data_IF_953534066390
#
_entry.id   IF_953534066390
#
_cell.length_a   1.000
_cell.length_b   1.000
_cell.length_c   1.000
_cell.angle_alpha   90.00
_cell.angle_beta   90.00
_cell.angle_gamma   90.00
#
_symmetry.space_group_name_H-M   'P 1'
#
loop_
_entity.id
_entity.type
_entity.pdbx_description
1 polymer ?
#
# COMPACT_ATOMS: atom_id res chain seq x y z
N UNK A 1 -2.25 5.41 29.91
CA UNK A 1 -3.08 5.77 28.70
C UNK A 1 -3.60 6.79 28.45
N UNK A 2 -3.57 7.48 27.40
CA UNK A 2 -3.62 8.45 26.77
C UNK A 2 -4.68 8.89 25.42
N UNK A 3 -6.23 9.17 26.61
CA UNK A 3 -7.27 8.64 25.47
C UNK A 3 -7.45 9.55 24.39
N UNK A 4 -7.39 10.75 24.88
CA UNK A 4 -7.54 11.80 23.51
C UNK A 4 -6.56 11.61 22.52
N UNK A 5 -5.11 10.92 22.54
CA UNK A 5 -4.70 10.87 21.45
C UNK A 5 -5.18 9.70 21.07
N UNK A 6 -6.08 8.55 21.46
CA UNK A 6 -6.85 7.68 20.64
C UNK A 6 -8.03 7.91 20.28
N UNK A 7 -8.89 9.05 20.72
CA UNK A 7 -9.68 9.99 19.97
C UNK A 7 -9.22 10.48 18.42
N UNK A 8 -8.13 11.28 18.67
CA UNK A 8 -7.71 11.78 17.69
C UNK A 8 -7.21 11.08 16.56
N UNK A 9 -6.73 9.51 16.56
CA UNK A 9 -5.97 8.37 15.89
C UNK A 9 -7.91 8.28 15.29
N UNK A 10 -8.74 7.94 15.99
CA UNK A 10 -9.91 7.43 15.22
C UNK A 10 -10.75 8.77 14.63
N UNK A 11 -10.57 10.03 14.96
CA UNK A 11 -11.29 11.09 13.88
C UNK A 11 -10.26 11.40 12.53
N UNK A 12 -9.38 11.11 12.76
CA UNK A 12 -8.30 11.53 11.20
C UNK A 12 -6.83 10.79 10.83
N UNK A 13 -6.75 10.05 12.46
CA UNK A 13 -5.55 9.41 11.74
C UNK A 13 -5.46 8.09 11.48
N UNK A 14 -6.86 7.39 11.28
CA UNK A 14 -6.97 6.31 10.50
C UNK A 14 -7.11 6.59 9.05
N UNK A 15 -7.84 7.72 8.84
CA UNK A 15 -8.28 7.95 7.28
C UNK A 15 -6.96 8.12 6.52
N UNK A 16 -6.00 8.25 7.46
CA UNK A 16 -4.60 7.95 6.75
C UNK A 16 -4.17 6.50 6.59
N UNK A 17 -4.82 5.81 6.98
CA UNK A 17 -4.55 3.99 6.91
C UNK A 17 -5.41 3.50 5.65
N UNK A 18 -6.26 3.90 4.74
CA UNK A 18 -7.06 3.46 3.81
C UNK A 18 -7.58 4.86 2.38
N UNK A 19 -7.93 4.08 1.70
CA UNK A 19 -7.64 4.49 0.36
C UNK A 19 -9.20 4.70 -0.04
N UNK A 20 -10.33 4.35 0.40
CA UNK A 20 -11.89 4.40 -0.25
C UNK A 20 -12.75 5.88 0.69
N UNK A 21 -13.28 5.75 1.41
CA UNK A 21 -14.45 7.10 2.00
C UNK A 21 -14.07 7.21 3.46
N UNK A 22 -14.53 8.33 3.83
CA UNK A 22 -14.27 8.48 5.17
C UNK A 22 -15.38 8.22 6.07
N UNK A 23 -16.50 7.82 5.24
CA UNK A 23 -17.98 7.25 6.09
C UNK A 23 -17.58 5.26 5.58
N UNK A 24 -16.59 4.84 6.99
CA UNK A 24 -16.64 3.48 6.64
C UNK A 24 -17.22 2.38 7.84
N UNK A 25 -16.82 1.65 8.01
CA UNK A 25 -17.17 0.54 9.26
C UNK A 25 -15.68 0.48 9.90
N UNK A 26 -14.94 1.33 9.78
CA UNK A 26 -13.51 0.69 9.72
C UNK A 26 -13.38 1.71 10.81
N UNK A 27 -13.97 2.72 11.73
CA UNK A 27 -13.99 3.49 12.81
C UNK A 27 -14.22 2.66 13.89
N UNK A 28 -15.72 2.36 13.66
CA UNK A 28 -16.40 1.52 14.62
C UNK A 28 -15.97 0.01 14.86
N UNK A 29 -15.34 -0.79 13.83
CA UNK A 29 -13.88 -1.55 14.04
C UNK A 29 -13.20 -1.44 14.72
N UNK A 30 -12.58 -0.17 14.86
CA UNK A 30 -11.29 -0.37 15.44
C UNK A 30 -11.71 0.11 17.10
N UNK A 31 -13.22 0.89 17.33
CA UNK A 31 -13.68 0.88 18.54
C UNK A 31 -13.16 -0.72 19.51
N UNK A 32 -14.36 -1.83 18.68
CA UNK A 32 -14.47 -2.88 19.24
C UNK A 32 -13.08 -3.42 19.21
N UNK A 33 -11.70 -3.33 18.41
CA UNK A 33 -10.93 -3.67 18.65
C UNK A 33 -10.18 -3.36 20.40
N UNK A 34 -10.10 -1.92 20.03
CA UNK A 34 -9.40 -1.34 21.64
C UNK A 34 -9.90 -2.26 22.92
N UNK A 35 -11.41 -3.01 22.42
CA UNK A 35 -11.79 -3.29 24.01
C UNK A 35 -11.02 -4.84 23.93
N UNK A 36 -10.38 -5.29 23.27
CA UNK A 36 -9.88 -6.96 23.26
C UNK A 36 -8.76 -6.53 23.26
N UNK A 37 -7.59 -5.32 23.36
CA UNK A 37 -6.65 -5.57 22.76
C UNK A 37 -5.66 -4.06 23.43
N UNK A 38 -5.15 -4.03 24.41
CA UNK A 38 -4.58 -2.65 25.04
C UNK A 38 -3.53 -2.55 24.10
N UNK A 39 -2.89 -3.19 23.19
CA UNK A 39 -1.19 -3.28 22.56
C UNK A 39 -2.03 -2.78 21.53
N UNK A 40 -3.28 -3.16 20.52
CA UNK A 40 -3.69 -2.05 19.84
C UNK A 40 -3.52 -0.27 19.90
N UNK A 41 -4.77 -0.48 21.35
CA UNK A 41 -4.79 1.38 21.88
C UNK A 41 -3.59 1.79 21.89
N UNK A 42 -1.78 1.21 22.55
CA UNK A 42 -0.99 2.14 22.40
C UNK A 42 -0.32 1.88 21.19
N UNK A 43 -0.61 1.15 20.00
CA UNK A 43 -0.19 0.96 18.89
C UNK A 43 -0.94 2.69 17.94
N UNK A 44 -2.05 2.83 17.83
CA UNK A 44 -3.27 3.98 17.63
C UNK A 44 -2.36 5.50 18.34
N UNK A 45 -2.32 5.22 19.79
CA UNK A 45 -1.88 6.39 20.12
C UNK A 45 -0.28 6.37 19.66
N UNK A 46 0.41 5.61 19.42
CA UNK A 46 2.00 5.74 18.62
C UNK A 46 2.07 6.51 17.72
N UNK A 47 1.21 5.63 16.76
CA UNK A 47 0.86 6.47 15.36
C UNK A 47 0.57 8.02 14.81
N UNK A 48 -0.54 8.16 15.71
CA UNK A 48 -1.03 9.20 16.17
C UNK A 48 0.01 10.09 16.88
N UNK A 49 0.97 9.70 18.11
CA UNK A 49 2.12 10.73 18.55
C UNK A 49 2.98 11.20 17.44
N UNK A 50 3.19 10.16 16.40
CA UNK A 50 4.45 10.19 15.16
C UNK A 50 3.52 11.49 14.17
N UNK A 51 2.15 11.18 13.89
CA UNK A 51 1.44 11.96 13.05
C UNK A 51 1.14 13.36 13.51
N UNK A 52 1.11 13.48 14.71
CA UNK A 52 0.86 15.42 15.39
C UNK A 52 2.62 15.72 15.61
N UNK A 53 3.42 14.92 15.83
CA UNK A 53 5.20 15.84 16.02
C UNK A 53 5.68 15.99 14.23
N UNK A 54 4.77 16.53 13.84
CA UNK A 54 5.40 16.74 12.51
C UNK A 54 6.56 17.78 12.42
N UNK A 55 7.30 18.26 12.79
CA UNK A 55 8.26 19.25 12.88
C UNK A 55 9.84 18.67 13.80
N UNK A 56 9.22 17.48 14.70
CA UNK A 56 10.63 16.91 15.56
C UNK A 56 10.60 15.71 14.97
N UNK A 57 12.14 15.07 14.07
CA UNK A 57 12.32 13.87 13.82
C UNK A 57 12.14 13.21 15.17
N UNK A 58 11.06 12.31 15.46
CA UNK A 58 11.25 11.36 16.84
C UNK A 58 11.54 11.79 17.93
N UNK A 59 10.86 12.85 18.90
CA UNK A 59 10.20 12.78 19.92
C UNK A 59 10.74 12.05 20.91
N UNK A 60 11.37 12.51 22.14
CA UNK A 60 12.12 11.48 23.22
C UNK A 60 10.52 11.05 23.82
N UNK A 61 9.31 11.71 23.83
CA UNK A 61 7.84 11.60 23.83
C UNK A 61 7.26 10.29 22.84
N UNK A 62 7.17 10.87 21.83
CA UNK A 62 7.40 10.04 20.28
C UNK A 62 7.88 8.79 20.33
N UNK A 63 9.36 8.51 20.96
CA UNK A 63 9.90 7.31 20.68
C UNK A 63 9.24 6.65 22.27
N UNK A 64 9.25 7.01 23.29
CA UNK A 64 8.52 6.42 24.60
C UNK A 64 7.22 5.75 23.98
N UNK A 65 6.44 6.51 23.25
CA UNK A 65 5.07 5.63 22.72
C UNK A 65 5.73 4.63 21.90
N UNK A 66 6.61 4.77 20.94
CA UNK A 66 7.01 3.50 20.04
C UNK A 66 7.21 2.26 20.92
N UNK A 67 8.26 2.62 22.30
CA UNK A 67 8.64 1.43 22.89
C UNK A 67 7.62 0.77 23.85
N UNK A 68 6.46 1.94 24.42
CA UNK A 68 5.40 1.21 24.98
C UNK A 68 4.62 0.17 24.53
N UNK A 69 4.57 0.99 23.00
CA UNK A 69 3.52 -0.12 22.24
C UNK A 69 4.49 -1.42 21.75
N UNK A 70 5.36 -1.03 21.68
CA UNK A 70 6.40 -2.74 21.48
C UNK A 70 6.21 -3.30 22.44
N UNK A 71 6.10 -2.86 23.36
CA UNK A 71 6.19 -3.83 24.74
C UNK A 71 5.28 -4.65 25.07
N UNK A 72 3.86 -3.49 24.94
CA UNK A 72 2.27 -4.71 25.10
C UNK A 72 2.04 -5.41 24.44
N UNK A 73 2.73 -5.14 22.58
CA UNK A 73 2.71 -5.97 21.59
C UNK A 73 3.28 -7.26 21.95
N UNK A 74 4.20 -7.50 22.56
CA UNK A 74 4.96 -8.54 22.49
C UNK A 74 4.81 -9.57 23.73
N UNK A 75 4.16 -8.55 24.72
CA UNK A 75 3.62 -9.28 26.06
C UNK A 75 1.96 -10.04 25.72
N UNK A 76 1.26 -9.58 24.90
CA UNK A 76 0.28 -9.79 24.17
C UNK A 76 0.25 -10.52 23.34
N UNK A 77 1.10 -10.84 22.61
CA UNK A 77 2.06 -12.38 21.69
C UNK A 77 1.87 -13.31 22.48
N UNK A 78 2.60 -13.08 23.88
CA UNK A 78 3.82 -14.13 24.42
C UNK A 78 1.95 -15.24 25.00
N UNK A 79 1.35 -14.37 25.33
CA UNK A 79 -0.21 -14.98 26.07
C UNK A 79 -1.24 -15.77 24.88
N UNK A 80 -0.95 -15.35 23.85
CA UNK A 80 -1.86 -15.18 22.58
C UNK A 80 -1.38 -16.07 21.17
N UNK A 81 -0.38 -16.43 21.30
CA UNK A 81 0.94 -17.87 20.37
C UNK A 81 -0.45 -18.30 19.86
N UNK A 82 -0.06 -18.62 18.32
CA UNK A 82 -1.10 -19.76 16.99
C UNK A 82 -2.41 -19.69 17.00
N UNK A 83 -3.15 -18.90 17.61
CA UNK A 83 -4.27 -18.20 17.28
C UNK A 83 -4.63 -16.57 16.80
N UNK A 84 -4.68 -16.91 15.64
CA UNK A 84 -5.04 -15.86 14.96
C UNK A 84 -6.43 -14.63 16.02
N UNK A 85 -5.92 -13.82 16.67
CA UNK A 85 -7.21 -13.01 17.32
C UNK A 85 -7.02 -11.47 16.33
N UNK A 86 -7.95 -11.28 16.32
CA UNK A 86 -8.28 -9.81 14.79
C UNK A 86 -7.36 -8.73 15.63
N UNK A 87 -7.74 -8.28 17.03
CA UNK A 87 -7.13 -7.45 17.60
C UNK A 87 -5.92 -7.01 17.95
N UNK A 88 -5.20 -8.18 18.17
CA UNK A 88 -3.60 -8.26 18.61
C UNK A 88 -3.02 -8.22 17.15
N UNK A 89 -3.54 -9.31 15.90
CA UNK A 89 -3.40 -9.32 14.53
C UNK A 89 -3.70 -7.56 14.03
N UNK A 90 -3.93 -6.83 14.12
CA UNK A 90 -4.59 -5.54 13.97
C UNK A 90 -3.08 -4.56 14.12
N UNK A 91 -3.29 -5.13 15.79
CA UNK A 91 -1.78 -4.15 16.52
C UNK A 91 -0.65 -4.11 16.15
N UNK A 92 -0.44 -5.61 14.92
CA UNK A 92 0.64 -5.83 14.19
C UNK A 92 0.93 -5.90 13.42
N UNK A 93 -0.47 -5.52 12.30
CA UNK A 93 -0.56 -4.28 10.92
C UNK A 93 -0.05 -3.04 11.34
N UNK A 94 -0.64 -2.38 12.30
CA UNK A 94 -0.58 -1.17 12.67
C UNK A 94 0.99 -0.77 13.03
N UNK A 95 1.45 -1.64 13.67
CA UNK A 95 3.20 -1.49 13.97
C UNK A 95 3.83 -1.49 12.62
N UNK A 96 3.80 -2.62 11.58
CA UNK A 96 4.17 -2.40 10.42
C UNK A 96 4.06 -1.02 9.60
N UNK A 97 2.74 -0.26 9.51
CA UNK A 97 2.58 0.75 9.25
C UNK A 97 3.40 2.25 10.21
N UNK A 98 3.49 2.33 11.85
CA UNK A 98 4.40 2.86 11.89
C UNK A 98 5.79 3.11 11.75
N UNK A 99 6.37 1.58 11.48
CA UNK A 99 7.70 1.56 11.07
C UNK A 99 7.53 2.20 9.48
N UNK A 100 6.82 1.63 8.75
CA UNK A 100 6.89 1.90 7.33
C UNK A 100 6.99 3.55 7.50
N UNK A 101 6.09 4.59 8.53
CA UNK A 101 5.92 5.83 8.42
C UNK A 101 7.04 6.44 8.84
N UNK A 102 7.76 6.06 9.28
CA UNK A 102 9.15 6.17 10.29
C UNK A 102 10.34 6.08 9.33
N UNK A 103 9.82 5.17 7.96
CA UNK A 103 10.95 4.77 6.73
C UNK A 103 11.64 3.97 7.19
N UNK A 104 11.45 2.79 7.70
CA UNK A 104 12.15 1.61 8.22
C UNK A 104 11.83 0.41 7.95
N UNK A 105 12.87 -0.62 7.65
CA UNK A 105 12.79 -2.15 7.18
C UNK A 105 11.41 -2.79 8.48
N UNK A 106 10.22 -3.17 7.82
CA UNK A 106 9.22 -3.63 8.32
C UNK A 106 8.39 -4.61 7.99
N UNK A 107 8.26 -5.34 6.40
CA UNK A 107 8.17 -6.50 6.30
C UNK A 107 8.57 -7.94 6.78
N UNK A 108 9.46 -8.27 7.40
CA UNK A 108 10.00 -9.06 8.61
C UNK A 108 9.48 -8.99 9.42
N UNK A 109 8.36 -8.19 10.18
CA UNK A 109 6.74 -8.34 10.84
C UNK A 109 5.55 -9.00 9.97
N UNK A 110 5.91 -8.95 8.99
CA UNK A 110 4.69 -9.73 8.43
C UNK A 110 5.20 -10.84 8.00
N UNK A 111 6.43 -11.47 8.05
CA UNK A 111 6.92 -12.61 8.51
C UNK A 111 6.88 -13.47 9.72
N UNK A 112 7.48 -12.23 10.71
CA UNK A 112 7.13 -13.11 12.19
C UNK A 112 5.20 -13.31 12.56
N UNK A 113 4.65 -12.83 11.84
CA UNK A 113 3.21 -12.80 12.03
C UNK A 113 2.49 -13.92 11.58
N UNK A 114 2.89 -14.06 10.48
CA UNK A 114 2.80 -15.18 9.01
C UNK A 114 3.14 -16.53 9.64
N UNK A 115 4.59 -16.38 10.25
CA UNK A 115 4.97 -17.95 11.04
C UNK A 115 4.19 -18.43 12.48
N UNK A 116 3.92 -16.68 13.20
CA UNK A 116 3.57 -17.03 14.71
C UNK A 116 1.76 -17.65 14.34
N UNK A 117 1.30 -17.08 13.28
CA UNK A 117 0.02 -17.73 12.98
C UNK A 117 0.09 -18.81 11.68
N UNK A 118 1.20 -19.86 11.70
CA UNK A 118 1.00 -20.64 10.80
C UNK A 118 0.44 -20.91 9.31
N UNK A 119 0.08 -19.60 8.71
CA UNK A 119 -0.22 -19.11 7.76
C UNK A 119 0.29 -19.63 6.27
N UNK A 120 1.71 -20.12 6.57
CA UNK A 120 2.26 -20.69 5.78
C UNK A 120 2.16 -22.68 5.16
N UNK A 121 1.29 -23.13 6.34
CA UNK A 121 1.20 -24.35 6.68
C UNK A 121 -0.33 -24.20 6.48
N UNK A 122 -1.49 -23.77 6.67
CA UNK A 122 -2.89 -23.86 6.46
C UNK A 122 -3.30 -22.34 6.43
N UNK A 123 -4.23 -22.10 6.42
CA UNK A 123 -4.72 -20.12 5.94
C UNK A 123 -6.12 -20.56 6.74
N UNK A 124 -6.79 -19.73 7.42
CA UNK A 124 -7.57 -19.42 8.28
C UNK A 124 -9.06 -19.70 7.29
N UNK A 125 -9.85 -20.75 7.64
CA UNK A 125 -11.62 -20.43 7.25
C UNK A 125 -12.15 -19.16 7.03
N UNK A 126 -12.06 -18.37 6.69
CA UNK A 126 -12.82 -16.96 6.65
C UNK A 126 -13.93 -16.26 6.12
N UNK A 127 -14.77 -17.28 5.22
CA UNK A 127 -16.31 -17.52 4.90
C UNK A 127 -17.04 -16.74 5.37
N UNK A 128 -16.95 -16.84 6.84
CA UNK A 128 -18.67 -16.61 7.76
C UNK A 128 -17.70 -15.98 8.32
N UNK A 129 -16.38 -15.15 8.60
CA UNK A 129 -15.82 -14.32 9.52
C UNK A 129 -15.05 -13.20 8.80
N UNK A 130 -15.83 -11.87 8.61
CA UNK A 130 -15.62 -10.91 7.85
C UNK A 130 -14.42 -10.10 8.51
N UNK A 131 -14.34 -10.04 9.88
CA UNK A 131 -13.26 -9.39 10.86
C UNK A 131 -11.55 -10.19 10.75
N UNK A 132 -11.85 -11.74 10.74
CA UNK A 132 -10.65 -12.50 9.68
C UNK A 132 -10.13 -12.15 8.81
N UNK A 133 -10.83 -12.21 8.01
CA UNK A 133 -11.08 -11.93 6.55
C UNK A 133 -10.33 -10.87 6.17
N UNK A 134 -10.75 -9.62 6.61
CA UNK A 134 -10.47 -8.31 6.51
C UNK A 134 -8.86 -7.67 7.02
N UNK A 135 -8.60 -8.86 7.84
CA UNK A 135 -7.46 -8.65 8.63
C UNK A 135 -5.97 -9.48 8.13
N UNK A 136 -6.90 -10.74 7.47
CA UNK A 136 -5.81 -11.02 6.73
C UNK A 136 -6.01 -10.65 4.88
N UNK A 137 -6.47 -9.54 4.38
CA UNK A 137 -6.20 -9.53 3.25
C UNK A 137 -5.68 -7.97 3.36
N UNK A 138 -5.89 -7.33 4.27
CA UNK A 138 -4.76 -6.34 4.89
C UNK A 138 -3.28 -6.34 4.54
N UNK A 139 -3.25 -8.05 5.54
CA UNK A 139 -1.71 -8.46 5.30
C UNK A 139 -1.60 -9.15 4.19
N UNK A 140 -2.20 -9.42 3.23
CA UNK A 140 -2.10 -9.69 2.17
C UNK A 140 -1.81 -8.52 0.95
N UNK A 141 -2.36 -7.55 1.42
CA UNK A 141 -1.88 -5.90 0.73
C UNK A 141 -0.07 -6.12 1.16
N UNK A 142 -0.16 -5.75 2.33
CA UNK A 142 1.01 -5.60 2.93
C UNK A 142 2.10 -6.46 2.05
N UNK A 143 2.07 -7.64 2.39
CA UNK A 143 3.29 -8.79 1.37
C UNK A 143 3.12 -8.92 0.26
N UNK A 144 2.24 -7.76 -0.72
CA UNK A 144 2.55 -8.02 -2.35
C UNK A 144 3.63 -7.66 -2.76
N UNK A 145 4.19 -8.31 -3.90
CA UNK A 145 5.58 -8.75 -4.05
C UNK A 145 5.93 -7.16 -4.78
N UNK A 146 5.47 -6.53 -5.91
CA UNK A 146 5.87 -5.39 -6.60
C UNK A 146 5.06 -3.95 -6.07
N UNK A 147 4.39 -3.65 -4.74
CA UNK A 147 4.02 -2.73 -3.83
C UNK A 147 4.99 -2.34 -2.96
N UNK A 148 5.75 -3.00 -2.57
CA UNK A 148 6.84 -2.51 -1.75
C UNK A 148 8.32 -2.29 -2.16
N UNK A 149 9.32 -1.29 -2.39
CA UNK A 149 10.49 -0.96 -2.59
C UNK A 149 11.44 -1.20 -1.02
N UNK A 150 12.89 -1.87 -1.65
CA UNK A 150 13.63 -2.25 -0.83
C UNK A 150 13.54 -3.03 -0.03
N UNK A 151 12.17 -4.04 -0.34
CA UNK A 151 12.00 -4.93 0.50
C UNK A 151 13.21 -6.16 0.56
N UNK A 152 13.45 -5.99 2.21
CA UNK A 152 13.89 -7.61 2.53
C UNK A 152 13.94 -9.03 2.52
N UNK A 153 12.74 -9.35 2.87
CA UNK A 153 12.45 -10.48 2.87
C UNK A 153 11.37 -10.66 1.44
N UNK A 154 11.29 -11.65 1.00
CA UNK A 154 10.36 -12.26 -0.34
C UNK A 154 9.05 -12.24 -0.30
N UNK A 155 8.45 -11.79 -0.77
CA UNK A 155 6.70 -12.13 -0.89
C UNK A 155 6.54 -13.24 -0.11
N UNK A 156 5.61 -13.71 0.74
CA UNK A 156 5.24 -15.26 1.03
C UNK A 156 3.85 -15.62 0.62
N UNK A 157 3.03 -14.54 -0.21
CA UNK A 157 2.09 -14.75 -1.09
C UNK A 157 0.70 -14.75 -0.55
N UNK A 158 0.85 -14.36 0.66
CA UNK A 158 -0.37 -14.46 1.72
C UNK A 158 -1.81 -13.78 1.08
N UNK A 159 -1.88 -12.93 0.03
CA UNK A 159 -2.95 -12.72 -0.84
C UNK A 159 -3.40 -13.81 -1.85
N UNK A 160 -2.46 -14.59 -2.34
CA UNK A 160 -3.01 -15.18 -3.27
C UNK A 160 -2.79 -16.83 -2.66
N UNK A 161 -2.67 -17.04 -1.43
CA UNK A 161 -3.27 -18.31 -0.43
C UNK A 161 -4.39 -17.83 -0.06
N UNK A 162 -4.87 -16.64 0.13
CA UNK A 162 -6.17 -16.45 1.04
C UNK A 162 -7.03 -16.31 -0.22
N UNK A 163 -6.64 -16.53 -0.88
CA UNK A 163 -7.70 -16.09 -2.62
C UNK A 163 -7.53 -17.54 -3.45
N UNK A 164 -6.95 -17.88 -2.88
CA UNK A 164 -7.11 -19.67 -3.61
C UNK A 164 -7.43 -20.44 -2.08
N UNK A 165 -8.20 -20.18 -0.73
CA UNK A 165 -9.08 -20.60 -0.21
C UNK A 165 -10.52 -20.35 -0.58
N UNK A 166 -10.44 -19.06 -0.74
CA UNK A 166 -11.97 -18.84 -1.17
C UNK A 166 -12.83 -19.24 -2.29
N UNK A 167 -11.34 -19.93 -3.70
CA UNK A 167 -11.76 -20.79 -4.70
C UNK A 167 -12.63 -21.77 -4.32
N UNK A 168 -12.93 -22.51 -3.22
CA UNK A 168 -13.32 -23.44 -2.72
C UNK A 168 -14.77 -23.51 -1.82
N UNK A 169 -14.99 -22.15 -1.39
CA UNK A 169 -16.32 -21.89 -1.19
C UNK A 169 -17.27 -21.71 -2.15
N UNK A 170 -18.74 -22.12 -1.38
CA UNK A 170 -20.29 -22.05 -2.91
C UNK A 170 -20.04 -21.01 -2.71
N UNK A 171 -19.82 -19.48 -2.24
CA UNK A 171 -20.18 -18.57 -3.26
C UNK A 171 -19.13 -18.07 -3.62
N UNK A 172 -18.13 -18.69 -4.43
CA UNK A 172 -17.39 -17.98 -5.01
C UNK A 172 -15.54 -17.34 -4.19
N UNK A 173 -15.02 -16.86 -5.00
CA UNK A 173 -14.46 -15.46 -4.08
C UNK A 173 -15.24 -14.19 -3.86
N UNK A 174 -14.34 -13.69 -2.99
CA UNK A 174 -14.61 -12.22 -2.54
C UNK A 174 -15.04 -11.20 -3.17
N UNK A 175 -15.91 -10.43 -3.87
CA UNK A 175 -15.49 -9.52 -5.07
C UNK A 175 -15.20 -7.90 -4.11
N UNK A 176 -15.58 -6.99 -4.78
CA UNK A 176 -15.33 -5.54 -4.69
C UNK A 176 -14.56 -5.20 -4.40
N UNK A 177 -13.96 -4.13 -3.38
CA UNK A 177 -12.95 -3.28 -2.98
C UNK A 177 -11.88 -3.02 -1.33
N UNK A 178 -10.61 -3.81 -1.57
CA UNK A 178 -10.22 -3.93 -0.70
C UNK A 178 -10.02 -2.42 -0.11
N UNK A 179 -10.01 -2.60 1.27
CA UNK A 179 -10.49 -1.19 1.51
C UNK A 179 -9.07 -0.63 1.98
N UNK A 180 -7.57 -0.90 2.51
CA UNK A 180 -7.15 -0.47 2.49
C UNK A 180 -6.23 0.21 1.06
N UNK A 181 -6.23 -0.88 0.33
CA UNK A 181 -5.22 -0.12 -0.88
C UNK A 181 -6.61 1.12 -1.90
N UNK A 182 -7.95 1.02 -1.69
CA UNK A 182 -9.01 1.43 -2.56
C UNK A 182 -9.41 0.49 -3.77
N UNK A 183 -7.86 -0.39 -4.48
CA UNK A 183 -8.49 -0.98 -5.59
C UNK A 183 -9.58 -2.31 -5.42
N UNK A 184 -9.81 -3.15 -6.28
CA UNK A 184 -10.27 -3.50 -6.28
C UNK A 184 -9.91 -5.01 -6.47
N UNK A 185 -10.04 -6.17 -5.63
CA UNK A 185 -9.78 -7.30 -5.34
C UNK A 185 -9.52 -8.28 -6.46
N UNK A 186 -10.17 -8.28 -7.53
CA UNK A 186 -9.69 -8.79 -8.97
C UNK A 186 -8.87 -8.08 -9.73
N UNK A 187 -8.48 -6.81 -9.24
CA UNK A 187 -6.94 -6.14 -9.42
C UNK A 187 -6.00 -6.68 -8.91
N UNK A 188 -6.20 -7.16 -7.53
CA UNK A 188 -5.10 -6.95 -6.63
C UNK A 188 -4.63 -8.72 -6.98
N UNK A 189 -5.94 -9.69 -7.14
CA UNK A 189 -5.46 -11.04 -7.72
C UNK A 189 -4.03 -10.56 -9.28
N UNK A 190 -4.21 -10.05 -9.95
CA UNK A 190 -3.85 -9.56 -11.10
C UNK A 190 -1.91 -9.30 -10.24
N UNK A 191 -2.16 -8.13 -9.40
CA UNK A 191 -0.64 -7.82 -8.93
C UNK A 191 0.08 -9.08 -8.47
N UNK A 192 -0.78 -9.97 -7.59
CA UNK A 192 0.04 -11.34 -6.65
C UNK A 192 0.62 -12.09 -7.61
N UNK A 193 0.06 -12.27 -8.89
CA UNK A 193 1.02 -13.14 -9.56
C UNK A 193 2.12 -12.03 -10.78
N UNK A 194 2.34 -11.11 -10.23
CA UNK A 194 3.19 -10.09 -11.56
C UNK A 194 4.83 -10.95 -11.01
N UNK A 195 5.13 -11.54 -10.37
CA UNK A 195 6.37 -11.71 -9.90
C UNK A 195 6.78 -13.16 -10.73
N UNK A 196 5.52 -14.02 -10.33
CA UNK A 196 5.92 -15.89 -10.90
C UNK A 196 5.28 -15.76 -12.57
N UNK A 197 4.58 -15.10 -13.34
CA UNK A 197 4.17 -15.32 -14.14
C UNK A 197 4.46 -14.90 -15.15
N UNK A 198 4.43 -15.22 -16.29
CA UNK A 198 5.07 -15.01 -17.94
C UNK A 198 4.46 -13.42 -17.21
N UNK A 199 5.62 -12.57 -18.16
CA UNK A 199 5.22 -11.20 -18.36
C UNK A 199 3.91 -11.08 -19.39
N UNK A 200 4.29 -11.75 -20.48
CA UNK A 200 3.23 -11.32 -21.62
C UNK A 200 1.94 -11.85 -21.40
N UNK A 201 1.77 -12.83 -20.93
CA UNK A 201 0.74 -13.26 -20.18
C UNK A 201 0.15 -12.20 -18.80
N UNK A 202 0.80 -12.00 -17.34
CA UNK A 202 0.42 -10.84 -16.66
C UNK A 202 0.18 -9.60 -17.61
N UNK A 203 0.85 -9.16 -18.58
CA UNK A 203 0.23 -7.72 -19.39
C UNK A 203 -1.07 -8.09 -19.73
N UNK A 204 -1.38 -8.99 -20.33
CA UNK A 204 -2.25 -9.33 -21.39
C UNK A 204 -4.07 -9.44 -20.12
N UNK A 205 -3.48 -9.66 -18.46
CA UNK A 205 -4.65 -9.91 -17.30
C UNK A 205 -4.80 -8.57 -17.35
N UNK A 206 -3.55 -7.75 -17.22
CA UNK A 206 -4.00 -5.95 -16.63
C UNK A 206 -4.82 -5.35 -18.13
N UNK A 207 -4.36 -5.67 -19.58
CA UNK A 207 -4.89 -5.33 -20.32
C UNK A 207 -6.56 -5.41 -20.68
N UNK A 208 -6.66 -7.00 -20.27
CA UNK A 208 -8.28 -7.82 -20.02
C UNK A 208 -8.68 -7.38 -19.02
N UNK A 209 -8.38 -6.48 -17.87
CA UNK A 209 -9.23 -6.59 -16.81
C UNK A 209 -10.34 -6.17 -16.99
N UNK A 210 -11.25 -6.43 -16.58
CA UNK A 210 -12.87 -6.23 -17.05
C UNK A 210 -13.66 -4.96 -15.81
N UNK A 211 -12.91 -4.66 -14.86
CA UNK A 211 -13.33 -3.34 -14.28
C UNK A 211 -13.95 -3.42 -12.99
N UNK A 212 -14.14 -2.74 -12.15
CA UNK A 212 -15.57 -3.05 -11.35
C UNK A 212 -16.13 -1.66 -11.69
N UNK A 213 -17.11 -1.56 -10.38
CA UNK A 213 -18.35 -0.51 -10.33
C UNK A 213 -18.05 0.02 -9.40
N UNK A 214 -18.11 1.35 -9.65
CA UNK A 214 -17.08 2.48 -8.24
C UNK A 214 -17.67 3.67 -9.10
N UNK A 215 -17.45 4.56 -8.04
CA UNK A 215 -17.42 6.46 -8.06
C UNK A 215 -16.65 6.46 -9.14
N UNK A 216 -16.96 8.00 -10.01
CA UNK A 216 -15.70 8.09 -11.27
C UNK A 216 -14.38 8.37 -10.13
N UNK A 217 -14.06 9.19 -9.43
CA UNK A 217 -12.69 8.84 -8.92
C UNK A 217 -12.07 7.35 -8.45
N UNK A 218 -12.98 6.84 -8.33
CA UNK A 218 -12.68 5.09 -7.87
C UNK A 218 -12.61 4.61 -9.77
N UNK A 219 -12.98 4.84 -10.40
CA UNK A 219 -12.50 4.60 -11.93
C UNK A 219 -11.15 4.85 -12.04
N UNK A 220 -11.24 6.15 -12.00
CA UNK A 220 -10.09 6.77 -12.59
C UNK A 220 -8.51 6.00 -11.53
N UNK A 221 -8.73 6.09 -10.15
CA UNK A 221 -7.88 5.54 -9.93
C UNK A 221 -7.91 3.98 -9.99
N UNK A 222 -8.55 3.19 -10.32
CA UNK A 222 -8.58 1.72 -10.62
C UNK A 222 -7.87 1.51 -12.12
N UNK A 223 -7.94 2.92 -12.71
CA UNK A 223 -7.55 2.89 -14.24
C UNK A 223 -6.13 3.19 -14.09
N UNK A 224 -5.49 4.44 -13.07
CA UNK A 224 -4.39 4.58 -13.07
C UNK A 224 -3.90 3.15 -12.57
N UNK A 225 -3.66 2.31 -11.33
CA UNK A 225 -2.95 1.12 -10.86
C UNK A 225 -3.46 0.12 -12.12
N UNK A 226 -3.91 -0.04 -12.79
CA UNK A 226 -3.94 -0.90 -14.04
C UNK A 226 -2.73 -1.16 -14.66
N UNK A 227 -2.83 0.71 -15.18
CA UNK A 227 -1.86 1.37 -16.43
C UNK A 227 -0.69 0.80 -15.93
N UNK A 228 -0.21 1.65 -14.46
CA UNK A 228 0.90 1.00 -13.78
C UNK A 228 1.13 -0.23 -13.92
N UNK A 229 0.55 -0.89 -13.41
CA UNK A 229 0.56 -2.60 -13.48
C UNK A 229 1.10 -2.84 -14.88
N UNK A 230 0.56 -2.24 -15.90
CA UNK A 230 1.08 -2.50 -17.47
C UNK A 230 2.82 -2.32 -17.63
N UNK A 231 3.15 -0.90 -17.20
CA UNK A 231 4.38 -0.02 -17.45
C UNK A 231 5.27 -1.05 -16.73
N UNK A 232 4.82 -1.81 -14.58
CA UNK A 232 5.76 -2.15 -14.15
C UNK A 232 6.40 -3.28 -14.87
N UNK A 233 5.42 -4.44 -15.57
CA UNK A 233 5.36 -5.26 -16.09
C UNK A 233 6.98 -5.33 -17.28
N UNK A 234 6.42 -4.25 -18.38
CA UNK A 234 6.86 -3.68 -19.27
C UNK A 234 8.67 -3.44 -18.88
N UNK A 235 8.49 -2.56 -18.21
CA UNK A 235 9.84 -1.98 -17.37
C UNK A 235 10.16 -3.55 -16.44
N UNK A 236 9.96 -4.51 -16.22
CA UNK A 236 10.88 -5.74 -15.66
C UNK A 236 11.36 -6.27 -16.93
N UNK A 237 10.60 -6.29 -17.75
CA UNK A 237 10.99 -7.32 -19.21
C UNK A 237 11.89 -6.20 -19.99
N UNK A 238 12.32 -5.24 -19.46
CA UNK A 238 13.18 -3.70 -20.53
C UNK A 238 14.43 -4.65 -19.34
N UNK A 239 14.67 -3.69 -17.73
CA UNK A 239 15.61 -4.75 -16.83
C UNK A 239 16.41 -6.06 -17.08
N UNK A 240 15.45 -6.44 -17.64
CA UNK A 240 15.88 -8.20 -17.95
C UNK A 240 16.66 -8.36 -18.94
N UNK A 241 16.15 -7.98 -19.86
CA UNK A 241 16.15 -7.90 -21.80
C UNK A 241 17.08 -6.94 -22.13
N UNK A 242 17.38 -5.98 -21.21
CA UNK A 242 18.27 -4.80 -22.09
C UNK A 242 17.46 -4.31 -23.44
N UNK A 243 16.30 -4.76 -23.81
CA UNK A 243 15.92 -4.38 -25.09
C UNK A 243 14.42 -3.78 -24.83
N UNK A 244 13.86 -2.66 -25.36
CA UNK A 244 12.21 -2.66 -25.28
C UNK A 244 11.59 -3.23 -26.17
N UNK A 245 10.47 -4.20 -25.77
CA UNK A 245 9.35 -5.22 -26.35
C UNK A 245 8.59 -4.53 -27.61
N UNK A 246 8.22 -5.21 -28.23
CA UNK A 246 7.17 -4.34 -29.19
C UNK A 246 5.86 -5.02 -28.83
N UNK A 247 5.43 -3.35 -27.80
CA UNK A 247 4.17 -3.98 -27.24
C UNK A 247 3.19 -2.94 -27.94
N UNK A 248 2.04 -3.58 -27.57
CA UNK A 248 0.51 -3.07 -27.87
C UNK A 248 -0.46 -2.76 -27.05
N UNK A 249 -0.60 -1.63 -26.91
CA UNK A 249 -0.54 -0.39 -27.33
C UNK A 249 0.91 0.28 -26.70
N UNK A 250 1.39 0.75 -27.46
CA UNK A 250 3.50 1.40 -26.84
C UNK A 250 3.26 2.03 -25.57
N UNK A 251 4.38 1.86 -25.03
CA UNK A 251 4.75 2.27 -23.57
C UNK A 251 4.17 4.24 -23.53
N UNK A 252 4.17 4.69 -24.65
CA UNK A 252 4.28 5.72 -24.24
C UNK A 252 2.59 6.29 -24.56
N UNK A 253 2.16 5.56 -25.08
CA UNK A 253 0.57 5.47 -25.26
C UNK A 253 -0.22 5.33 -23.59
N UNK A 254 0.64 4.49 -23.47
CA UNK A 254 -0.18 3.66 -21.41
C UNK A 254 0.24 4.50 -21.03
N UNK A 255 1.84 5.38 -20.82
CA UNK A 255 2.06 6.40 -19.82
C UNK A 255 1.39 7.89 -20.06
N UNK A 256 0.85 8.23 -21.42
CA UNK A 256 -0.24 9.22 -21.86
C UNK A 256 -1.37 9.05 -20.98
N UNK A 257 -1.97 7.87 -21.05
CA UNK A 257 -3.49 7.65 -20.38
C UNK A 257 -3.15 7.27 -18.96
N UNK A 258 -1.98 6.86 -18.41
CA UNK A 258 -1.90 7.18 -16.97
C UNK A 258 -1.58 8.17 -16.19
N UNK A 259 -1.11 9.24 -17.08
CA UNK A 259 -0.97 10.69 -16.98
C UNK A 259 -2.46 11.16 -16.68
N UNK A 260 -3.24 11.02 -17.87
CA UNK A 260 -4.66 11.79 -17.66
C UNK A 260 -5.47 11.22 -17.06
N UNK A 261 -5.24 9.87 -16.42
CA UNK A 261 -6.17 9.34 -15.22
C UNK A 261 -5.92 9.66 -14.07
N UNK A 262 -4.30 10.06 -13.96
CA UNK A 262 -3.65 10.56 -12.51
C UNK A 262 -4.52 12.27 -12.39
N UNK A 263 -3.99 12.71 -13.74
CA UNK A 263 -4.47 14.51 -13.50
C UNK A 263 -6.07 14.92 -13.28
N UNK A 264 -6.44 13.98 -14.07
CA UNK A 264 -8.12 13.69 -13.62
C UNK A 264 -8.83 13.77 -12.30
N UNK A 265 -8.08 12.74 -11.55
CA UNK A 265 -8.31 12.18 -10.22
C UNK A 265 -7.85 12.84 -9.18
N UNK A 266 -6.37 13.66 -9.42
CA UNK A 266 -5.90 14.77 -8.64
C UNK A 266 -6.86 15.72 -8.76
N UNK A 267 -7.01 16.53 -9.99
CA UNK A 267 -7.97 17.47 -10.11
C UNK A 267 -9.33 17.27 -9.36
N UNK A 268 -9.81 15.97 -9.57
CA UNK A 268 -11.31 16.02 -8.62
C UNK A 268 -10.99 15.72 -7.60
N UNK A 269 -10.14 15.40 -7.11
CA UNK A 269 -9.68 15.21 -5.30
C UNK A 269 -9.76 16.77 -4.70
N UNK A 270 -9.43 17.72 -5.42
CA UNK A 270 -9.46 19.19 -4.50
C UNK A 270 -10.50 19.60 -4.85
N UNK A 271 -11.99 19.19 -5.64
CA UNK A 271 -12.58 19.90 -5.28
C UNK A 271 -13.46 19.52 -3.82
N UNK A 272 -13.59 20.29 -2.58
CA UNK A 272 -14.10 20.11 -1.69
C UNK A 272 -15.59 18.73 -1.41
N UNK A 273 -16.56 18.63 -2.71
CA UNK A 273 -17.46 17.91 -2.58
C UNK A 273 -17.36 16.07 -2.76
N UNK A 274 -15.56 15.99 -3.16
CA UNK A 274 -15.19 15.05 -3.11
C UNK A 274 -14.10 14.42 -1.74
N UNK A 275 -14.61 15.74 -0.69
CA UNK A 275 -13.13 15.36 0.22
C UNK A 275 -13.36 14.21 1.31
N UNK A 276 -14.64 13.21 1.06
CA UNK A 276 -14.91 12.61 1.14
C UNK A 276 -14.73 11.15 1.06
N UNK A 277 -13.57 11.51 -0.47
CA UNK A 277 -12.92 10.54 -0.95
C UNK A 277 -11.44 10.40 -0.81
N UNK A 278 -10.88 9.18 0.07
CA UNK A 278 -9.91 8.94 0.04
C UNK A 278 -8.43 8.60 -0.92
N UNK A 279 -9.41 8.19 -2.25
CA UNK A 279 -8.58 7.80 -3.29
C UNK A 279 -6.94 8.38 -3.44
N UNK A 280 -6.95 9.61 -2.80
CA UNK A 280 -5.93 10.08 -2.73
C UNK A 280 -4.55 9.49 -2.36
N UNK A 281 -4.88 8.71 -1.11
CA UNK A 281 -3.73 7.84 -0.52
C UNK A 281 -2.90 6.55 -1.55
N UNK A 282 -4.21 6.33 -2.11
CA UNK A 282 -3.41 5.12 -2.92
C UNK A 282 -3.05 5.30 -4.55
N UNK A 283 -2.32 7.14 -4.41
CA UNK A 283 -1.74 7.50 -5.94
C UNK A 283 -0.60 7.13 -5.98
N UNK A 284 0.43 6.79 -4.52
CA UNK A 284 1.46 6.25 -4.61
C UNK A 284 2.18 5.47 -5.75
N UNK A 285 1.61 4.29 -5.91
CA UNK A 285 2.25 3.18 -6.59
C UNK A 285 1.93 3.65 -8.56
N UNK A 286 1.01 4.24 -8.84
CA UNK A 286 1.14 4.62 -10.19
C UNK A 286 1.91 6.21 -10.34
N UNK A 287 2.13 6.85 -9.38
CA UNK A 287 2.80 8.17 -8.76
C UNK A 287 4.64 7.18 -9.02
N UNK A 288 4.88 6.65 -8.77
CA UNK A 288 6.16 6.44 -8.73
C UNK A 288 6.83 5.65 -10.37
N UNK A 289 5.56 4.53 -10.19
CA UNK A 289 5.87 3.51 -11.88
C UNK A 289 5.60 4.82 -12.53
N UNK A 290 4.65 5.76 -12.87
CA UNK A 290 5.06 7.28 -14.15
C UNK A 290 6.07 7.45 -14.05
N UNK A 291 6.76 7.48 -12.28
CA UNK A 291 7.93 8.57 -12.34
C UNK A 291 9.03 8.18 -12.75
N UNK A 292 9.00 6.76 -12.84
CA UNK A 292 10.28 6.12 -13.52
C UNK A 292 10.69 5.92 -14.73
N UNK A 293 9.59 6.59 -15.66
CA UNK A 293 9.76 6.29 -17.25
C UNK A 293 10.56 7.56 -17.72
N UNK A 294 11.49 7.89 -17.23
CA UNK A 294 12.31 8.89 -17.71
C UNK A 294 12.68 9.61 -18.91
N UNK A 295 13.11 8.57 -19.55
CA UNK A 295 13.01 8.79 -21.04
C UNK A 295 11.66 9.87 -21.69
N UNK A 296 10.58 9.15 -21.43
CA UNK A 296 9.49 9.07 -21.79
C UNK A 296 8.68 10.91 -21.58
N UNK A 297 9.09 10.93 -19.89
CA UNK A 297 8.84 12.30 -19.21
C UNK A 297 9.49 13.37 -19.90
N UNK A 298 11.12 12.79 -20.03
CA UNK A 298 12.32 14.06 -21.07
C UNK A 298 11.80 14.40 -22.17
N UNK A 299 10.66 13.66 -23.00
CA UNK A 299 10.17 14.13 -24.29
C UNK A 299 9.18 14.68 -23.84
N UNK A 300 7.75 14.50 -22.95
CA UNK A 300 6.72 14.98 -23.05
C UNK A 300 6.76 15.81 -22.03
N UNK A 301 7.29 17.05 -21.50
CA UNK A 301 7.26 18.17 -20.09
C UNK A 301 6.31 18.51 -19.45
N UNK A 302 5.05 18.01 -19.86
CA UNK A 302 3.70 18.15 -19.39
C UNK A 302 3.56 17.35 -18.59
N UNK A 303 3.44 15.93 -19.25
CA UNK A 303 3.65 14.65 -17.95
C UNK A 303 4.21 15.12 -16.94
N UNK A 304 5.83 15.34 -16.98
CA UNK A 304 6.55 15.71 -15.65
C UNK A 304 5.89 16.54 -14.74
N UNK A 305 5.53 17.59 -15.46
CA UNK A 305 4.82 18.30 -14.83
C UNK A 305 3.20 18.15 -13.53
N UNK A 306 2.48 17.28 -13.88
CA UNK A 306 1.51 16.66 -13.64
C UNK A 306 2.52 16.37 -12.41
N UNK A 307 3.32 14.89 -12.63
CA UNK A 307 4.31 14.35 -11.83
C UNK A 307 3.88 15.09 -10.54
N UNK A 308 5.28 16.44 -10.86
CA UNK A 308 5.89 17.36 -10.19
C UNK A 308 4.83 18.34 -8.92
N UNK A 309 3.48 18.49 -10.03
CA UNK A 309 2.30 18.93 -9.42
C UNK A 309 1.93 18.09 -8.04
N UNK A 310 1.47 16.97 -8.64
CA UNK A 310 0.92 15.89 -7.67
C UNK A 310 1.66 15.70 -6.46
N UNK A 311 3.15 15.63 -6.14
CA UNK A 311 4.16 15.59 -5.68
C UNK A 311 3.77 16.38 -4.44
N UNK A 312 4.12 17.96 -5.35
CA UNK A 312 4.20 19.02 -4.11
C UNK A 312 2.81 18.88 -3.14
N UNK A 313 1.68 18.79 -3.53
CA UNK A 313 0.11 18.39 -2.66
C UNK A 313 0.79 17.59 -1.67
N UNK A 314 1.37 16.43 -1.91
CA UNK A 314 1.89 15.34 -1.30
C UNK A 314 2.25 15.66 -0.21
N UNK A 315 3.80 16.66 -0.20
CA UNK A 315 4.89 16.91 0.54
C UNK A 315 3.74 18.34 1.28
N UNK A 316 3.08 18.73 0.34
CA UNK A 316 2.69 19.41 1.47
C UNK A 316 1.89 19.49 3.13
N UNK A 317 0.89 18.00 1.99
CA UNK A 317 -0.16 17.17 2.86
C UNK A 317 0.62 16.47 4.15
N UNK A 318 1.84 15.67 3.59
CA UNK A 318 2.34 14.78 4.68
C UNK A 318 3.66 14.78 4.72
N UNK A 319 4.35 15.32 5.77
CA UNK A 319 6.12 15.95 5.77
C UNK A 319 6.35 14.36 6.31
N UNK A 320 5.54 13.33 6.42
CA UNK A 320 6.16 11.90 6.61
C UNK A 320 7.83 11.72 6.21
N UNK A 321 8.52 10.55 6.55
CA UNK A 321 9.65 10.13 6.49
C UNK A 321 9.77 9.65 4.71
N UNK A 322 8.71 8.53 5.20
CA UNK A 322 7.79 7.87 4.01
C UNK A 322 7.64 8.42 2.59
N UNK A 323 7.21 9.32 2.70
CA UNK A 323 6.61 10.04 1.08
C UNK A 323 8.09 11.06 0.77
N UNK A 324 8.80 11.33 1.62
CA UNK A 324 9.98 11.93 1.33
C UNK A 324 10.78 11.04 0.86
N UNK A 325 11.30 9.78 1.31
CA UNK A 325 12.28 8.67 0.80
C UNK A 325 11.76 8.62 -0.63
N UNK A 326 9.86 8.41 -0.65
CA UNK A 326 9.39 7.97 -2.16
C UNK A 326 9.97 8.95 -3.10
N UNK A 327 9.79 10.15 -3.21
CA UNK A 327 10.24 11.28 -3.99
C UNK A 327 12.16 11.16 -4.06
N UNK A 328 12.27 11.14 -3.03
CA UNK A 328 14.12 11.12 -3.59
C UNK A 328 14.13 10.06 -4.48
N UNK A 329 13.52 8.88 -4.22
CA UNK A 329 13.88 7.73 -5.20
C UNK A 329 13.60 7.81 -6.36
N UNK A 330 12.64 8.62 -7.01
CA UNK A 330 12.11 9.16 -8.22
C UNK A 330 13.03 10.17 -8.21
N UNK A 331 13.82 11.08 -7.73
CA UNK A 331 14.86 11.95 -8.15
C UNK A 331 16.23 11.61 -8.42
N UNK A 332 16.53 10.65 -7.72
CA UNK A 332 17.68 9.54 -7.84
C UNK A 332 17.66 9.19 -9.63
N UNK A 333 16.31 8.29 -9.44
CA UNK A 333 16.33 7.69 -11.11
C UNK A 333 16.20 8.57 -12.32
N UNK A 334 15.90 10.20 -12.09
CA UNK A 334 15.69 11.42 -12.80
C UNK A 334 17.07 12.36 -13.08
N UNK A 335 17.98 11.84 -11.86
CA UNK A 335 19.53 12.24 -12.36
C UNK A 335 20.22 11.22 -12.82
N UNK A 336 20.06 9.86 -12.48
CA UNK A 336 20.56 8.58 -13.02
C UNK A 336 20.30 8.83 -14.99
N UNK A 337 18.85 9.12 -14.89
CA UNK A 337 18.70 9.65 -16.52
C UNK A 337 18.33 8.39 -17.40
N UNK A 338 18.63 7.50 -16.49
CA UNK A 338 18.27 6.15 -16.98
C UNK A 338 16.64 5.36 -16.97
N UNK A 339 15.91 4.58 -18.28
CA UNK A 339 15.30 3.95 -18.05
C UNK A 339 15.45 2.73 -17.26
N UNK A 340 16.79 2.36 -17.21
CA UNK A 340 16.76 1.11 -16.37
C UNK A 340 17.42 1.07 -14.86
N UNK A 341 16.67 2.36 -14.35
CA UNK A 341 16.80 2.63 -12.97
C UNK A 341 16.26 1.85 -11.71
N UNK A 342 16.99 0.36 -11.25
CA UNK A 342 16.84 0.12 -10.38
C UNK A 342 16.06 0.46 -9.10
N UNK A 343 14.98 1.12 -8.78
CA UNK A 343 14.29 1.89 -7.47
C UNK A 343 14.56 0.69 -6.36
N UNK A 344 14.47 -0.73 -6.70
CA UNK A 344 14.20 -1.17 -5.91
C UNK A 344 15.75 -1.87 -4.77
N UNK A 345 16.49 -1.72 -6.14
CA UNK A 345 18.12 -1.85 -5.65
C UNK A 345 18.46 -0.24 -4.73
N UNK A 346 17.41 0.52 -5.41
CA UNK A 346 18.37 2.03 -4.60
C UNK A 346 17.39 1.94 -3.07
N UNK A 347 16.36 1.57 -2.96
CA UNK A 347 15.96 1.63 -1.81
C UNK A 347 16.48 0.41 -0.62
N UNK A 348 16.73 -0.16 -1.12
CA UNK A 348 17.91 -1.54 -0.12
C UNK A 348 19.14 -0.92 0.17
N UNK A 349 19.84 0.00 -0.67
CA UNK A 349 21.60 0.80 -0.53
C UNK A 349 21.11 1.50 0.91
N UNK A 350 19.80 1.60 0.65
CA UNK A 350 19.19 3.10 1.49
C UNK A 350 19.25 2.74 3.19
N UNK A 351 18.86 1.10 2.85
CA UNK A 351 18.49 0.42 4.29
C UNK A 351 16.81 0.81 4.64
N UNK A 352 16.06 0.78 3.81
CA UNK A 352 14.38 1.42 3.48
C UNK A 352 13.65 0.31 2.81
N UNK A 353 12.40 0.18 3.26
CA UNK A 353 11.58 -0.50 2.76
C UNK A 353 9.85 0.48 2.69
N UNK A 354 9.42 1.12 1.07
CA UNK A 354 8.24 1.63 1.07
C UNK A 354 7.18 1.04 0.54
N UNK A 355 6.46 1.15 1.10
CA UNK A 355 5.03 1.12 0.98
C UNK A 355 4.43 1.89 -0.26
N UNK A 356 3.66 1.64 -1.16
CA UNK A 356 2.82 2.17 -2.27
C UNK A 356 1.08 1.91 -2.20
N UNK A 357 1.66 1.03 -1.05
CA UNK A 357 -0.71 0.65 -1.43
C UNK A 357 -0.84 2.33 -0.71
#
# INVERSE_FOLDING_TARGET
MQPELFEQFLSSGVLRLYATETNTWIQPFFRGLAEQSEAFVYVCIAIQGYLSDKQRRLSVLSMERVDHALQSFRDEIACRAKTLHVATTCAGLLMCTLLLLQGRPWTFQIHLMADLYQLASEMPDTEHDEAKRHVLEVMGVMDLPNIVLGRSNPSIGIWKRLRETQDAWPAGRVGGVEVVSGVPRSLLDIFAGLLENDPEYTEMKFSRWPGDVGNYLQCHLWSSWRLAGILEVRRRQKLKRRSEGNHQPSTEVVLCQLMAAMDALYRASLIPRNEHLLVKNALAYPLMTAGLEVGLLRRHREWKATIDEIREHFMQRDDFNLVRVTFELIEEAWIDGSDYFDVGAAARRRDVEVALF
#
